data_IF_797009048965
#
_entry.id   IF_797009048965
#
_cell.length_a   1.000
_cell.length_b   1.000
_cell.length_c   1.000
_cell.angle_alpha   90.00
_cell.angle_beta   90.00
_cell.angle_gamma   90.00
#
_symmetry.space_group_name_H-M   'P 1'
#
loop_
_entity.id
_entity.type
_entity.pdbx_description
1 polymer ?
#
# COMPACT_ATOMS: atom_id res chain seq x y z
N UNK A 1 50.19 33.78 -44.89
CA UNK A 1 50.41 32.21 -44.90
C UNK A 1 49.36 31.56 -43.76
N UNK A 2 48.59 30.59 -43.90
CA UNK A 2 48.45 29.76 -42.62
C UNK A 2 48.32 29.49 -41.49
N UNK A 3 47.41 28.87 -40.65
CA UNK A 3 46.63 28.10 -41.23
C UNK A 3 45.90 28.14 -39.58
N UNK A 4 44.56 27.39 -39.29
CA UNK A 4 43.30 27.43 -38.40
C UNK A 4 44.18 25.54 -37.48
N UNK A 5 43.81 26.16 -36.43
CA UNK A 5 43.42 24.58 -36.05
C UNK A 5 42.18 24.40 -35.29
N UNK A 6 41.80 23.56 -35.24
CA UNK A 6 40.67 22.63 -34.46
C UNK A 6 40.66 21.59 -33.49
N UNK A 7 40.14 21.49 -32.32
CA UNK A 7 39.73 20.62 -32.01
C UNK A 7 40.20 20.05 -30.35
N UNK A 8 40.07 19.96 -29.74
CA UNK A 8 39.12 18.87 -28.87
C UNK A 8 40.13 18.34 -27.76
N UNK A 9 39.88 18.13 -26.48
CA UNK A 9 40.84 16.80 -25.44
C UNK A 9 38.97 17.33 -24.28
N UNK A 10 38.27 15.71 -23.80
CA UNK A 10 37.31 16.03 -22.71
C UNK A 10 38.20 15.28 -21.60
N UNK A 11 37.64 16.18 -20.39
CA UNK A 11 37.82 15.06 -19.37
C UNK A 11 37.00 15.76 -17.95
N UNK A 12 35.87 15.31 -17.39
CA UNK A 12 35.23 15.48 -16.05
C UNK A 12 35.62 14.22 -15.09
N UNK A 13 35.95 15.16 -14.50
CA UNK A 13 36.38 14.31 -12.75
C UNK A 13 36.14 15.87 -11.83
N UNK A 14 35.56 14.75 -10.69
CA UNK A 14 35.43 15.77 -9.66
C UNK A 14 33.86 16.62 -9.47
N UNK A 15 33.32 16.53 -7.97
CA UNK A 15 33.68 16.21 -6.46
C UNK A 15 31.82 15.98 -6.31
N UNK A 16 31.79 15.67 -5.02
CA UNK A 16 30.74 15.16 -4.24
C UNK A 16 31.30 16.37 -2.50
N UNK A 17 31.17 17.25 -2.83
CA UNK A 17 30.55 17.86 -1.20
C UNK A 17 29.89 19.51 -1.46
N UNK A 18 29.24 18.83 -0.74
CA UNK A 18 27.59 20.04 -1.03
C UNK A 18 26.53 19.70 -0.20
N UNK A 19 26.31 20.40 1.27
CA UNK A 19 25.72 20.37 2.08
C UNK A 19 24.19 21.23 1.60
N UNK A 20 22.75 20.50 0.75
CA UNK A 20 21.87 21.63 0.54
C UNK A 20 20.79 21.26 1.64
N UNK A 21 20.88 23.06 2.42
CA UNK A 21 19.74 22.79 3.51
C UNK A 21 18.78 24.07 2.44
N UNK A 22 17.77 22.87 2.09
CA UNK A 22 16.72 23.36 0.81
C UNK A 22 15.48 23.89 1.76
N UNK A 23 14.96 25.22 3.01
CA UNK A 23 13.44 25.56 3.18
C UNK A 23 12.87 25.86 1.97
N UNK A 24 12.09 25.61 1.45
CA UNK A 24 10.82 25.95 0.61
C UNK A 24 10.02 25.05 0.41
N UNK A 25 8.58 25.69 0.71
CA UNK A 25 7.36 25.21 1.36
C UNK A 25 6.72 24.78 -0.28
N UNK A 26 6.03 23.79 -0.21
CA UNK A 26 4.75 23.82 -1.56
C UNK A 26 5.65 22.83 -2.68
N UNK A 27 5.54 21.54 -2.72
CA UNK A 27 4.76 20.72 -3.84
C UNK A 27 5.06 19.16 -2.81
N UNK A 28 3.37 18.78 -2.77
CA UNK A 28 2.71 17.46 -3.02
C UNK A 28 3.95 16.14 -4.45
N UNK A 29 4.99 15.89 -3.25
CA UNK A 29 5.32 14.64 -4.17
C UNK A 29 4.66 13.37 -4.19
N UNK A 30 3.44 13.80 -4.88
CA UNK A 30 2.79 12.39 -5.66
C UNK A 30 3.54 11.26 -6.36
N UNK A 31 5.08 11.21 -5.62
CA UNK A 31 5.68 9.79 -6.22
C UNK A 31 6.03 9.04 -5.59
N UNK A 32 5.52 8.21 -5.43
CA UNK A 32 6.52 6.57 -5.53
C UNK A 32 5.70 5.08 -5.48
N UNK A 33 5.41 4.66 -6.51
CA UNK A 33 4.69 3.38 -6.72
C UNK A 33 5.90 1.91 -6.33
N UNK A 34 6.51 2.75 -4.83
CA UNK A 34 7.67 1.50 -4.10
C UNK A 34 7.03 1.72 -2.82
N UNK A 35 5.86 0.48 -2.78
CA UNK A 35 6.07 -0.36 -1.67
C UNK A 35 7.40 -0.38 -1.11
N UNK A 36 7.68 0.81 0.05
CA UNK A 36 9.31 0.60 0.35
C UNK A 36 9.00 -0.54 1.45
N UNK A 37 9.24 -1.73 1.02
CA UNK A 37 9.36 -3.11 2.11
C UNK A 37 9.85 -2.93 3.28
N UNK A 38 11.16 -1.53 3.62
CA UNK A 38 12.20 -1.75 4.56
C UNK A 38 11.37 -0.47 5.44
N UNK A 39 10.44 0.59 5.11
CA UNK A 39 9.65 1.00 6.11
C UNK A 39 8.63 0.49 6.77
N UNK A 40 8.80 0.99 8.24
CA UNK A 40 7.31 0.01 9.25
C UNK A 40 6.27 0.83 8.72
N UNK A 41 5.66 -0.32 8.36
CA UNK A 41 3.82 0.20 8.11
C UNK A 41 3.36 1.02 9.26
N UNK A 42 3.00 2.15 9.34
CA UNK A 42 2.32 3.11 10.25
C UNK A 42 0.87 2.79 10.18
N UNK A 43 0.15 3.28 11.59
CA UNK A 43 -1.12 2.51 11.48
C UNK A 43 -1.92 3.74 10.97
N UNK A 44 -1.77 4.84 9.88
CA UNK A 44 -2.69 5.92 8.79
C UNK A 44 -2.31 4.93 8.12
N UNK A 45 -1.27 4.44 7.38
CA UNK A 45 -0.63 3.28 5.91
C UNK A 45 -1.92 2.33 6.19
N UNK A 46 -1.76 1.46 7.14
CA UNK A 46 -2.74 0.54 7.47
C UNK A 46 -4.36 1.01 7.29
N UNK A 47 -4.69 1.94 7.66
CA UNK A 47 -6.03 2.58 7.42
C UNK A 47 -6.57 3.12 6.47
N UNK A 48 -5.31 4.09 5.23
CA UNK A 48 -5.25 3.81 3.74
C UNK A 48 -5.74 2.85 3.21
N UNK A 49 -4.68 1.43 3.46
CA UNK A 49 -4.74 0.03 2.66
C UNK A 49 -5.97 -0.39 3.15
N UNK A 50 -6.75 -0.17 3.97
CA UNK A 50 -8.43 -0.72 4.73
C UNK A 50 -9.19 0.14 3.60
N UNK A 51 -8.90 1.65 3.95
CA UNK A 51 -9.76 2.26 3.00
C UNK A 51 -9.77 1.63 1.00
N UNK A 52 -8.80 1.50 1.11
CA UNK A 52 -8.84 1.36 -0.63
C UNK A 52 -9.33 0.02 -0.88
N UNK A 53 -9.41 -1.58 0.12
CA UNK A 53 -9.83 -2.57 0.08
C UNK A 53 -11.50 -2.17 0.30
N UNK A 54 -11.82 -1.07 0.78
CA UNK A 54 -13.41 -1.15 0.98
C UNK A 54 -13.98 -0.20 -0.26
N UNK A 55 -12.82 0.05 -0.99
CA UNK A 55 -13.25 1.64 -2.77
C UNK A 55 -13.47 0.21 -3.52
N UNK A 56 -12.29 -0.73 -3.40
CA UNK A 56 -12.48 -2.17 -4.52
C UNK A 56 -13.79 -2.72 -4.23
N UNK A 57 -14.07 -2.95 -3.42
CA UNK A 57 -15.55 -3.76 -2.50
C UNK A 57 -16.53 -2.78 -3.38
N UNK A 58 -16.47 -1.58 -3.32
CA UNK A 58 -17.25 -0.91 -3.46
C UNK A 58 -17.78 -0.72 -5.32
N UNK A 59 -16.61 -0.93 -5.94
CA UNK A 59 -16.49 -0.40 -7.19
C UNK A 59 -16.83 -2.01 -7.87
N UNK A 60 -16.74 -3.11 -6.96
CA UNK A 60 -16.70 -4.48 -7.47
C UNK A 60 -17.96 -4.17 -7.61
N UNK A 61 -18.32 -5.68 -9.18
CA UNK A 61 -19.59 -5.86 -8.84
C UNK A 61 -20.07 -7.49 -7.62
N UNK A 62 -20.15 -7.36 -7.08
CA UNK A 62 -20.20 -8.18 -5.76
C UNK A 62 -21.88 -8.09 -6.04
N UNK A 63 -22.47 -8.90 -5.28
CA UNK A 63 -23.99 -8.79 -4.92
C UNK A 63 -24.02 -8.09 -3.43
N UNK A 64 -25.11 -7.16 -3.61
CA UNK A 64 -25.06 -6.36 -2.35
C UNK A 64 -24.87 -6.95 -1.17
N UNK A 65 -25.96 -8.30 -0.56
CA UNK A 65 -25.49 -8.47 0.69
C UNK A 65 -23.85 -9.25 0.69
N UNK A 66 -23.70 -9.54 0.03
CA UNK A 66 -22.23 -10.00 0.14
C UNK A 66 -21.36 -9.01 0.44
N UNK A 67 -21.18 -7.27 -0.21
CA UNK A 67 -20.27 -6.41 -0.11
C UNK A 67 -20.96 -5.86 0.71
N UNK A 68 -21.75 -5.77 1.86
CA UNK A 68 -22.77 -5.05 2.46
C UNK A 68 -21.61 -5.84 3.73
N UNK A 69 -21.42 -6.96 3.99
CA UNK A 69 -21.39 -8.05 4.73
C UNK A 69 -18.71 -7.87 4.47
N UNK A 70 -18.70 -7.40 3.21
CA UNK A 70 -17.41 -7.20 3.37
C UNK A 70 -17.19 -5.94 3.68
N UNK A 71 -17.61 -4.95 3.60
CA UNK A 71 -17.59 -3.76 3.87
C UNK A 71 -17.94 -3.85 5.74
N UNK A 72 -18.62 -4.17 6.29
CA UNK A 72 -19.10 -4.14 7.31
C UNK A 72 -17.60 -4.84 8.05
N UNK A 73 -17.08 -6.11 7.83
CA UNK A 73 -15.71 -6.25 7.98
C UNK A 73 -14.46 -5.56 8.25
N UNK A 74 -14.67 -4.88 6.83
CA UNK A 74 -13.36 -3.67 6.74
C UNK A 74 -13.43 -2.66 7.73
N UNK A 75 -14.45 -2.19 8.06
CA UNK A 75 -15.24 -1.22 8.75
C UNK A 75 -14.18 -1.63 10.26
N UNK A 76 -14.93 -2.73 11.03
CA UNK A 76 -14.36 -3.44 12.52
C UNK A 76 -12.96 -3.37 12.01
N UNK A 77 -12.43 -3.97 11.32
CA UNK A 77 -10.89 -3.68 11.26
C UNK A 77 -10.30 -2.44 11.41
N UNK A 78 -11.18 -1.38 10.53
CA UNK A 78 -10.58 0.00 10.32
C UNK A 78 -11.07 1.01 11.57
N UNK A 79 -11.89 0.60 12.70
CA UNK A 79 -12.21 0.83 13.66
C UNK A 79 -11.62 0.15 14.78
N UNK A 80 -10.43 -0.75 14.65
CA UNK A 80 -10.16 -1.77 15.68
C UNK A 80 -8.92 -0.67 15.72
N UNK A 81 -7.81 -0.48 14.03
CA UNK A 81 -6.59 0.12 13.94
C UNK A 81 -6.98 1.78 14.27
N UNK A 82 -7.66 2.45 14.52
CA UNK A 82 -8.07 3.76 15.58
C UNK A 82 -7.87 3.76 16.72
N UNK A 83 -8.16 2.69 17.49
CA UNK A 83 -8.12 2.49 19.01
C UNK A 83 -6.29 2.77 19.41
N UNK A 84 -6.25 3.51 20.68
CA UNK A 84 -4.83 3.60 21.16
C UNK A 84 -4.05 2.72 21.28
N UNK A 85 -5.05 1.36 21.52
CA UNK A 85 -4.12 0.37 21.95
C UNK A 85 -4.59 -0.92 20.82
N UNK A 86 -4.46 -1.02 19.23
CA UNK A 86 -4.85 -1.48 18.28
C UNK A 86 -4.73 -3.13 18.29
N UNK A 87 -5.78 -4.20 18.63
CA UNK A 87 -5.81 -5.53 18.49
C UNK A 87 -5.21 -6.28 16.86
N UNK A 88 -4.11 -6.55 16.54
CA UNK A 88 -3.92 -6.95 15.66
C UNK A 88 -3.88 -8.28 15.67
N UNK A 89 -4.52 -8.94 16.31
CA UNK A 89 -5.06 -10.36 16.16
C UNK A 89 -6.91 -10.33 15.86
N UNK A 90 -7.61 -9.19 16.41
CA UNK A 90 -8.81 -8.80 15.71
C UNK A 90 -8.81 -8.26 14.34
N UNK A 91 -7.83 -7.27 14.01
CA UNK A 91 -7.89 -7.24 12.66
C UNK A 91 -7.38 -7.91 11.89
N UNK A 92 -6.60 -9.34 12.04
CA UNK A 92 -6.20 -10.23 11.38
C UNK A 92 -7.59 -11.17 11.22
N UNK A 93 -7.93 -11.32 12.19
CA UNK A 93 -9.69 -12.01 12.43
C UNK A 93 -10.89 -11.20 11.06
N UNK A 94 -10.87 -10.16 11.97
CA UNK A 94 -11.73 -9.53 10.08
C UNK A 94 -11.29 -9.59 9.00
N UNK A 95 -10.13 -9.31 8.89
CA UNK A 95 -9.93 -9.23 7.25
C UNK A 95 -9.38 -11.16 7.21
N UNK A 96 -9.76 -11.83 7.75
CA UNK A 96 -9.76 -13.25 7.20
C UNK A 96 -11.49 -13.38 7.21
N UNK A 97 -12.08 -13.00 7.88
CA UNK A 97 -13.78 -13.08 7.75
C UNK A 97 -13.78 -12.61 6.33
N UNK A 98 -13.51 -11.07 6.12
CA UNK A 98 -14.02 -10.47 4.86
C UNK A 98 -12.93 -11.35 3.02
N UNK A 99 -11.79 -12.05 3.48
CA UNK A 99 -11.55 -12.94 2.70
C UNK A 99 -11.85 -14.35 2.33
N UNK A 100 -12.68 -14.57 3.72
CA UNK A 100 -12.99 -16.00 3.62
C UNK A 100 -14.88 -15.88 3.24
N UNK A 101 -15.22 -14.67 3.43
CA UNK A 101 -16.70 -14.37 2.72
C UNK A 101 -16.44 -14.06 1.05
N UNK A 102 -15.23 -13.75 0.22
CA UNK A 102 -14.49 -13.34 -0.67
C UNK A 102 -14.58 -14.93 -1.51
N UNK A 103 -14.25 -15.56 -0.54
CA UNK A 103 -13.88 -16.84 -1.10
C UNK A 103 -14.86 -18.09 -1.64
N UNK A 104 -15.98 -18.23 -0.60
CA UNK A 104 -17.42 -18.65 -0.99
C UNK A 104 -18.05 -18.27 -1.68
N UNK A 105 -17.74 -16.90 -2.58
CA UNK A 105 -18.53 -16.27 -3.50
C UNK A 105 -17.65 -16.38 -4.83
N UNK A 106 -17.97 -16.99 -5.79
CA UNK A 106 -17.38 -17.43 -6.85
C UNK A 106 -17.23 -16.78 -8.30
N UNK A 107 -17.59 -15.88 -7.75
CA UNK A 107 -18.37 -14.28 -8.72
C UNK A 107 -17.00 -13.26 -7.94
N UNK A 108 -16.54 -13.70 -6.56
CA UNK A 108 -15.87 -12.37 -6.16
C UNK A 108 -14.01 -12.95 -6.13
N UNK A 109 -13.70 -14.15 -6.86
CA UNK A 109 -12.61 -14.59 -7.09
C UNK A 109 -11.57 -13.72 -7.45
N UNK A 110 -12.00 -13.21 -8.83
CA UNK A 110 -11.67 -11.74 -9.68
C UNK A 110 -11.11 -10.54 -8.64
N UNK A 111 -11.90 -10.12 -7.21
CA UNK A 111 -11.58 -9.03 -6.66
C UNK A 111 -10.85 -9.60 -5.72
N UNK A 112 -10.94 -10.36 -5.29
CA UNK A 112 -9.98 -11.38 -4.61
C UNK A 112 -8.34 -11.05 -5.14
N UNK A 113 -8.08 -11.20 -5.98
CA UNK A 113 -6.75 -11.29 -6.62
C UNK A 113 -6.45 -10.18 -6.77
N UNK A 114 -7.49 -8.60 -7.17
CA UNK A 114 -6.94 -7.25 -7.11
C UNK A 114 -6.45 -6.87 -5.51
N UNK A 115 -7.14 -7.34 -4.37
CA UNK A 115 -7.08 -7.36 -3.20
C UNK A 115 -5.94 -8.07 -2.40
N UNK A 116 -5.36 -8.92 -3.48
CA UNK A 116 -4.31 -9.88 -2.40
C UNK A 116 -2.88 -8.61 -2.62
N UNK A 117 -2.32 -7.92 -3.55
CA UNK A 117 -1.21 -7.37 -2.96
C UNK A 117 -1.34 -6.40 -1.72
N UNK A 118 -2.46 -6.11 -1.67
CA UNK A 118 -3.28 -4.94 -0.23
C UNK A 118 -3.27 -5.71 1.02
N UNK A 119 -3.74 -7.12 0.82
CA UNK A 119 -4.36 -8.40 1.85
C UNK A 119 -2.45 -8.46 2.86
N UNK A 120 -2.01 -8.47 1.81
CA UNK A 120 -0.34 -9.11 1.76
C UNK A 120 0.06 -8.05 2.66
N UNK A 121 0.34 -6.52 2.71
CA UNK A 121 1.34 -5.32 3.08
C UNK A 121 0.30 -5.68 4.70
N UNK A 122 -1.30 -5.72 4.72
CA UNK A 122 -1.87 -5.53 6.04
C UNK A 122 -1.82 -6.86 6.83
N UNK A 123 -1.26 -7.99 6.11
CA UNK A 123 -1.04 -9.21 6.91
C UNK A 123 0.50 -9.27 7.16
N UNK A 124 1.16 -8.32 6.53
CA UNK A 124 2.98 -8.25 7.08
C UNK A 124 3.61 -7.27 8.26
N UNK A 125 2.08 -5.64 8.31
CA UNK A 125 2.24 -5.36 9.91
C UNK A 125 1.76 -6.22 10.78
N UNK A 126 0.93 -6.94 10.69
CA UNK A 126 -0.11 -7.79 11.50
C UNK A 126 1.04 -8.88 12.07
N UNK A 127 1.80 -9.20 11.23
CA UNK A 127 2.16 -10.53 11.40
C UNK A 127 1.55 -11.93 11.46
N UNK A 128 0.40 -11.73 10.44
CA UNK A 128 -0.61 -12.79 10.89
C UNK A 128 -0.75 -12.90 9.29
N UNK A 129 -0.30 -13.04 8.53
CA UNK A 129 -0.23 -13.47 6.89
C UNK A 129 -1.04 -14.95 6.92
N UNK A 130 -0.55 -15.79 7.75
CA UNK A 130 -1.07 -17.13 6.83
C UNK A 130 -2.40 -17.24 7.66
N UNK A 131 -2.84 -16.71 9.21
CA UNK A 131 -4.19 -16.25 9.72
C UNK A 131 -5.31 -15.60 8.44
N UNK A 132 -4.45 -14.54 7.71
CA UNK A 132 -5.45 -13.95 6.37
C UNK A 132 -5.71 -14.63 5.02
N UNK A 133 -4.90 -14.96 4.93
CA UNK A 133 -4.43 -15.58 3.62
C UNK A 133 -4.52 -16.81 3.67
N UNK A 134 -4.42 -17.78 4.45
CA UNK A 134 -4.70 -19.19 4.59
C UNK A 134 -3.35 -19.83 3.87
N UNK A 135 -2.17 -19.73 3.87
CA UNK A 135 -0.83 -20.28 3.68
C UNK A 135 -0.09 -20.25 4.56
#
# INVERSE_FOLDING_TARGET
>A
MFQKPFFQSQSFAGSVEGTVTQSGRDSHIIQDNNVNLNKPITTDEILRLLGHIESLVHESTLPENTSSKAISHIKAAQNEVQQDQPSKDFVALSLKRFVDLLKDSNQAANELQKLQPILGSVASWLGAARQILGI
#
